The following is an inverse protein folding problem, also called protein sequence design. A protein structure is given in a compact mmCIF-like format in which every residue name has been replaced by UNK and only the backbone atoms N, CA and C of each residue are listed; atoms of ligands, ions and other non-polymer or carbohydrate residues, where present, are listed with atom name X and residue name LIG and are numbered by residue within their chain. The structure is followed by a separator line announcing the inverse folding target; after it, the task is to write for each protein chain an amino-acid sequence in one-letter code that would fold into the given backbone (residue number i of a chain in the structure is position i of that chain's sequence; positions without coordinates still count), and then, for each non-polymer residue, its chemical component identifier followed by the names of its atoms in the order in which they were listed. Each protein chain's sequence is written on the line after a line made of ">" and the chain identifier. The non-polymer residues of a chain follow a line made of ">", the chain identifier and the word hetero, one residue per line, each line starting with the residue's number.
data_IF_411833967166
#
_entry.id   IF_411833967166
#
_cell.length_a   1.000
_cell.length_b   1.000
_cell.length_c   1.000
_cell.angle_alpha   90.00
_cell.angle_beta   90.00
_cell.angle_gamma   90.00
#
_symmetry.space_group_name_H-M   'P 1'
#
loop_
_entity.id
_entity.type
_entity.pdbx_description
1 polymer ?
#
# COMPACT_ATOMS: atom_id res chain seq x y z
N UNK A 1 32.21 -15.45 -5.58
CA UNK A 1 31.62 -16.28 -7.22
C UNK A 1 31.60 -14.65 -7.54
N UNK A 2 32.07 -14.72 -8.68
CA UNK A 2 32.01 -13.95 -9.89
C UNK A 2 30.86 -13.88 -10.19
N UNK A 3 30.42 -12.42 -10.58
CA UNK A 3 28.84 -12.53 -11.39
C UNK A 3 28.45 -13.14 -12.31
N UNK A 4 27.53 -13.88 -12.41
CA UNK A 4 27.25 -14.71 -13.83
C UNK A 4 27.08 -13.24 -15.30
N UNK A 5 28.08 -13.43 -15.84
CA UNK A 5 27.98 -12.57 -17.24
C UNK A 5 26.17 -12.84 -17.81
N UNK A 6 26.46 -11.19 -18.47
CA UNK A 6 25.01 -10.69 -18.94
C UNK A 6 24.79 -11.66 -20.08
N UNK A 7 25.20 -12.52 -20.61
CA UNK A 7 25.13 -13.35 -21.61
C UNK A 7 24.26 -14.61 -21.59
N UNK A 8 24.49 -15.17 -20.29
CA UNK A 8 23.38 -16.22 -19.76
C UNK A 8 22.28 -16.13 -19.18
N UNK A 9 22.02 -14.90 -19.04
CA UNK A 9 20.50 -14.22 -18.60
C UNK A 9 19.32 -14.92 -19.57
N UNK A 10 18.33 -16.03 -19.18
CA UNK A 10 17.28 -16.27 -20.15
C UNK A 10 16.01 -15.53 -19.45
N UNK A 11 15.41 -15.25 -19.92
CA UNK A 11 13.93 -14.52 -19.08
C UNK A 11 13.34 -15.71 -18.55
N UNK A 12 12.55 -15.49 -17.49
CA UNK A 12 12.02 -16.54 -17.11
C UNK A 12 10.52 -17.26 -17.68
N UNK A 13 10.06 -18.40 -17.75
CA UNK A 13 8.88 -18.05 -18.57
C UNK A 13 7.47 -17.74 -17.43
N UNK A 14 6.27 -17.14 -18.35
CA UNK A 14 5.65 -16.57 -17.64
C UNK A 14 4.42 -17.47 -16.30
N UNK A 15 4.71 -19.25 -16.71
CA UNK A 15 4.11 -20.09 -15.56
C UNK A 15 4.97 -20.12 -14.21
N UNK A 16 6.41 -19.62 -15.07
CA UNK A 16 7.48 -19.29 -13.69
C UNK A 16 6.68 -18.09 -12.96
N UNK A 17 6.97 -16.76 -13.43
CA UNK A 17 6.62 -15.81 -12.73
C UNK A 17 5.63 -15.82 -12.38
N UNK A 18 3.71 -16.44 -12.85
CA UNK A 18 3.05 -16.82 -12.03
C UNK A 18 3.28 -17.52 -10.51
N UNK A 19 3.73 -18.90 -10.98
CA UNK A 19 3.78 -19.39 -10.00
C UNK A 19 4.44 -19.52 -8.53
N UNK A 20 5.77 -18.47 -8.84
CA UNK A 20 6.71 -18.54 -7.85
C UNK A 20 6.54 -16.84 -7.09
N UNK A 21 5.50 -16.15 -7.91
CA UNK A 21 5.11 -15.00 -7.02
C UNK A 21 4.05 -14.36 -7.54
N UNK A 22 2.82 -15.22 -7.67
CA UNK A 22 1.46 -14.62 -7.72
C UNK A 22 1.18 -14.49 -6.07
N UNK A 23 1.37 -15.11 -4.44
CA UNK A 23 1.25 -15.40 -3.32
C UNK A 23 2.02 -14.06 -2.81
N UNK A 24 3.25 -13.58 -3.90
CA UNK A 24 4.24 -12.83 -3.07
C UNK A 24 3.25 -11.37 -3.54
N UNK A 25 2.81 -11.21 -4.80
CA UNK A 25 2.47 -9.78 -5.23
C UNK A 25 0.85 -9.71 -4.42
N UNK A 26 -0.07 -10.79 -4.20
CA UNK A 26 -1.14 -10.35 -3.59
C UNK A 26 -1.18 -10.15 -2.70
N UNK A 27 -0.13 -10.57 -1.52
CA UNK A 27 0.18 -9.92 -0.06
C UNK A 27 0.56 -9.05 -0.34
N UNK A 28 1.48 -8.54 -0.93
CA UNK A 28 1.57 -6.78 -1.42
C UNK A 28 0.79 -6.11 -1.54
N UNK A 29 0.26 -6.77 -2.44
CA UNK A 29 -1.01 -5.60 -2.64
C UNK A 29 -2.17 -5.62 -1.97
N UNK A 30 -2.54 -6.71 -0.81
CA UNK A 30 -3.55 -6.60 0.20
C UNK A 30 -2.88 -5.17 1.20
N UNK A 31 -1.41 -5.45 1.31
CA UNK A 31 -0.71 -4.80 3.09
C UNK A 31 -1.08 -3.07 1.95
N UNK A 32 -1.42 -3.00 0.61
CA UNK A 32 -1.37 -1.79 0.53
C UNK A 32 -2.82 -1.25 0.35
N UNK A 33 -3.92 -2.12 -0.39
CA UNK A 33 -5.29 -1.71 -0.57
C UNK A 33 -5.85 -1.75 0.72
N UNK A 34 -5.48 -2.62 1.49
CA UNK A 34 -6.48 -3.41 2.73
C UNK A 34 -7.45 -4.15 2.84
N UNK A 35 -7.70 -4.81 1.46
CA UNK A 35 -8.95 -5.21 1.80
C UNK A 35 -9.24 -6.70 0.15
N UNK A 36 -9.37 -7.59 0.32
CA UNK A 36 -9.28 -8.26 -0.44
C UNK A 36 -9.27 -8.53 -2.25
N UNK A 37 -11.10 -7.51 -2.32
CA UNK A 37 -11.46 -6.99 -3.96
C UNK A 37 -10.41 -6.14 -4.26
N UNK A 38 -9.89 -5.07 -4.05
CA UNK A 38 -8.58 -4.06 -4.44
C UNK A 38 -7.57 -5.18 -4.03
N UNK A 39 -7.41 -5.54 -3.58
CA UNK A 39 -5.89 -6.63 -3.84
C UNK A 39 -5.82 -7.40 -4.79
N UNK A 40 -7.05 -8.59 -5.27
CA UNK A 40 -7.43 -9.43 -6.28
C UNK A 40 -7.39 -8.65 -7.55
N UNK A 41 -8.21 -7.60 -7.79
CA UNK A 41 -7.98 -6.47 -8.89
C UNK A 41 -6.61 -5.83 -9.09
N UNK A 42 -5.75 -5.46 -8.09
CA UNK A 42 -4.23 -5.08 -8.05
C UNK A 42 -3.81 -6.05 -8.63
N UNK A 43 -3.66 -7.29 -8.35
CA UNK A 43 -3.09 -8.30 -8.52
C UNK A 43 -2.95 -8.44 -9.70
N UNK A 44 -4.49 -9.04 -10.27
CA UNK A 44 -4.64 -9.36 -11.75
C UNK A 44 -3.95 -7.73 -12.66
N UNK A 45 -4.03 -6.64 -12.84
CA UNK A 45 -3.59 -5.36 -13.24
C UNK A 45 -2.18 -5.81 -13.51
N UNK A 46 -1.37 -6.39 -12.36
CA UNK A 46 -0.12 -6.26 -12.45
C UNK A 46 0.48 -7.24 -13.07
N UNK A 47 0.03 -8.30 -12.53
CA UNK A 47 0.47 -9.57 -13.80
C UNK A 47 0.11 -9.40 -15.56
N UNK A 48 -0.86 -8.37 -15.80
CA UNK A 48 -1.43 -8.15 -17.26
C UNK A 48 -0.12 -7.18 -17.30
N UNK A 49 0.32 -6.21 -16.34
CA UNK A 49 1.01 -5.34 -17.06
C UNK A 49 2.97 -6.46 -17.31
N UNK A 50 2.47 -6.92 -15.74
CA UNK A 50 4.41 -7.82 -16.36
C UNK A 50 4.49 -8.35 -17.54
N UNK A 51 2.89 -9.53 -17.58
CA UNK A 51 3.11 -9.97 -19.26
C UNK A 51 3.58 -9.36 -20.30
N UNK A 52 2.70 -8.17 -20.69
CA UNK A 52 3.69 -7.54 -22.04
C UNK A 52 4.76 -6.88 -21.60
N UNK A 53 4.98 -6.86 -20.22
CA UNK A 53 6.29 -5.93 -20.13
C UNK A 53 8.27 -7.00 -20.72
N UNK A 54 7.21 -8.43 -19.77
CA UNK A 54 8.53 -9.52 -19.92
C UNK A 54 9.27 -9.68 -20.74
N UNK A 55 9.09 -9.94 -21.79
CA UNK A 55 10.12 -9.67 -22.98
C UNK A 55 11.34 -8.46 -23.10
N UNK A 56 10.77 -7.35 -22.55
CA UNK A 56 11.76 -6.63 -22.30
C UNK A 56 12.73 -6.11 -21.04
N UNK A 57 11.79 -7.34 -20.09
CA UNK A 57 12.66 -7.37 -18.81
C UNK A 57 13.91 -7.65 -18.62
N UNK A 58 15.10 -6.37 -18.19
CA UNK A 58 16.63 -6.58 -17.83
C UNK A 58 16.72 -7.32 -17.13
N UNK A 59 18.40 -7.83 -16.71
CA UNK A 59 18.53 -8.51 -15.72
C UNK A 59 18.37 -7.50 -14.14
N UNK A 60 17.82 -8.40 -13.08
CA UNK A 60 17.80 -7.78 -12.24
C UNK A 60 16.51 -8.72 -11.51
N UNK A 61 16.49 -8.51 -9.91
CA UNK A 61 15.35 -8.99 -9.22
C UNK A 61 13.78 -9.39 -9.65
N UNK A 62 13.81 -10.00 -10.09
CA UNK A 62 12.14 -10.44 -10.76
C UNK A 62 11.27 -9.61 -9.77
N UNK A 63 11.27 -9.97 -8.01
CA UNK A 63 10.85 -9.22 -7.18
C UNK A 63 10.46 -8.22 -7.03
N UNK A 64 11.66 -7.46 -7.00
CA UNK A 64 11.78 -5.69 -7.11
C UNK A 64 11.11 -5.33 -7.97
N UNK A 65 11.51 -5.79 -9.51
CA UNK A 65 10.26 -5.25 -10.44
C UNK A 65 8.78 -5.54 -10.60
N UNK A 66 8.15 -6.28 -10.02
CA UNK A 66 6.83 -6.59 -9.82
C UNK A 66 6.86 -5.72 -8.05
N UNK A 67 7.66 -5.61 -7.47
CA UNK A 67 7.22 -4.45 -6.73
C UNK A 67 6.87 -2.52 -6.95
N UNK A 68 7.85 -2.74 -8.11
CA UNK A 68 7.81 -1.10 -8.81
C UNK A 68 6.48 -1.51 -9.70
N UNK A 69 6.01 -2.40 -9.66
CA UNK A 69 4.98 -2.57 -11.16
C UNK A 69 3.88 -2.16 -10.06
N UNK A 70 3.46 -3.20 -9.19
CA UNK A 70 2.32 -3.07 -7.92
C UNK A 70 2.18 -1.70 -6.66
N UNK A 71 3.28 -1.63 -6.76
CA UNK A 71 3.33 0.18 -6.02
C UNK A 71 2.67 1.54 -6.56
N UNK A 72 3.35 1.41 -8.26
CA UNK A 72 3.46 2.41 -9.18
C UNK A 72 1.60 2.31 -9.70
N UNK A 73 0.97 0.86 -9.82
CA UNK A 73 -0.25 1.02 -9.99
C UNK A 73 -1.60 1.34 -8.81
N UNK A 74 -0.51 0.80 -7.53
CA UNK A 74 -1.65 1.42 -6.59
C UNK A 74 -1.61 2.75 -6.11
N UNK A 75 -0.62 3.75 -5.86
CA UNK A 75 -0.23 4.87 -6.58
C UNK A 75 -0.89 5.80 -7.25
N UNK A 76 -0.92 4.82 -8.15
CA UNK A 76 -2.11 5.61 -9.54
C UNK A 76 -3.34 5.40 -9.37
N UNK A 77 -3.82 4.40 -8.60
CA UNK A 77 -5.29 4.09 -8.17
C UNK A 77 -5.95 4.97 -6.93
N UNK A 78 -4.92 5.16 -6.06
CA UNK A 78 -5.08 6.32 -5.16
C UNK A 78 -4.88 7.45 -5.24
N UNK A 79 -4.24 8.16 -6.18
CA UNK A 79 -4.43 9.46 -7.34
C UNK A 79 -6.05 9.55 -7.75
N UNK A 80 -6.50 8.45 -8.08
CA UNK A 80 -7.58 8.82 -9.08
C UNK A 80 -8.71 8.56 -8.68
N UNK A 81 -8.63 7.75 -7.32
CA UNK A 81 -9.83 7.92 -6.51
C UNK A 81 -9.96 9.34 -5.85
N UNK A 82 -8.86 9.84 -5.79
CA UNK A 82 -8.47 11.54 -4.80
C UNK A 82 -9.14 12.31 -5.31
N UNK A 83 -8.94 12.19 -7.18
CA UNK A 83 -9.14 13.33 -8.15
C UNK A 83 -11.16 13.16 -8.19
N UNK A 84 -11.25 11.96 -8.54
CA UNK A 84 -12.93 11.70 -8.67
C UNK A 84 -13.62 12.00 -7.23
N UNK A 85 -13.12 12.06 -5.93
CA UNK A 85 -13.88 12.54 -4.67
C UNK A 85 -13.66 13.78 -4.53
N UNK A 86 -12.68 14.68 -5.41
CA UNK A 86 -12.79 16.38 -5.89
C UNK A 86 -13.38 16.88 -6.56
N UNK A 87 -13.90 15.88 -7.89
CA UNK A 87 -14.51 16.18 -9.05
C UNK A 87 -16.25 16.30 -8.78
N UNK A 88 -16.83 17.59 -8.21
CA UNK A 88 -18.53 17.41 -8.36
C UNK A 88 -19.02 16.74 -9.40
N UNK A 89 -18.99 17.11 -10.81
CA UNK A 89 -19.27 16.49 -12.42
C UNK A 89 -18.94 15.41 -12.62
N UNK A 90 -18.26 14.55 -12.12
CA UNK A 90 -17.98 12.70 -12.38
C UNK A 90 -19.32 12.27 -11.72
N UNK A 91 -19.52 11.92 -12.81
CA UNK A 91 -21.35 11.49 -12.39
C UNK A 91 -21.25 9.71 -12.58
N UNK A 92 -20.55 9.32 -11.71
CA UNK A 92 -19.89 7.98 -10.82
C UNK A 92 -20.30 7.54 -9.79
N UNK A 93 -21.62 7.83 -9.50
CA UNK A 93 -21.67 7.90 -7.85
C UNK A 93 -21.80 6.29 -7.86
N UNK A 94 -22.51 5.55 -8.86
CA UNK A 94 -22.65 4.01 -8.73
C UNK A 94 -21.32 2.89 -8.29
N UNK A 95 -20.44 3.51 -8.69
CA UNK A 95 -18.95 3.02 -8.19
C UNK A 95 -18.59 2.84 -6.54
N UNK A 96 -19.56 3.41 -5.85
CA UNK A 96 -19.34 3.84 -4.42
C UNK A 96 -19.76 3.15 -3.22
N UNK A 97 -20.53 1.59 -4.01
CA UNK A 97 -21.24 0.71 -2.92
C UNK A 97 -19.84 -0.22 -2.59
N UNK A 98 -19.35 -0.04 -1.34
CA UNK A 98 -18.84 -0.88 -0.54
C UNK A 98 -18.42 -1.77 -0.45
N UNK A 99 -16.94 -2.37 -0.58
CA UNK A 99 -17.02 -3.90 -0.45
C UNK A 99 -17.41 -4.47 0.70
N UNK A 100 -18.35 -5.20 0.72
CA UNK A 100 -18.80 -5.92 1.60
C UNK A 100 -17.33 -6.36 2.49
N UNK A 101 -17.44 -6.49 4.03
CA UNK A 101 -16.50 -6.86 4.75
C UNK A 101 -16.60 -8.47 4.55
N UNK A 102 -15.07 -8.51 4.73
CA UNK A 102 -15.01 -10.13 4.98
C UNK A 102 -14.68 -10.81 5.61
N UNK A 103 -15.85 -11.36 6.10
CA UNK A 103 -16.14 -12.30 7.11
C UNK A 103 -14.25 -12.70 8.08
N UNK A 104 -14.06 -12.48 9.66
CA UNK A 104 -13.02 -12.21 9.74
C UNK A 104 -12.22 -14.13 9.53
N UNK A 105 -12.97 -14.68 9.14
CA UNK A 105 -12.00 -16.37 8.83
C UNK A 105 -11.02 -16.44 7.81
N UNK A 106 -11.59 -15.63 6.92
CA UNK A 106 -10.72 -15.79 5.29
C UNK A 106 -9.59 -14.74 5.26
N UNK A 107 -8.93 -13.27 6.12
CA UNK A 107 -8.39 -12.34 6.24
C UNK A 107 -6.92 -13.05 7.05
N UNK A 108 -7.45 -14.23 7.75
CA UNK A 108 -6.31 -15.27 8.98
C UNK A 108 -5.44 -15.68 7.88
N UNK A 109 -5.78 -16.52 6.49
CA UNK A 109 -4.75 -17.43 6.22
C UNK A 109 -3.69 -16.53 5.34
N UNK A 110 -4.11 -15.06 4.78
CA UNK A 110 -3.54 -14.74 3.69
C UNK A 110 -2.68 -13.62 4.37
N UNK A 111 -2.36 -12.87 5.75
CA UNK A 111 -1.60 -11.98 5.82
C UNK A 111 -1.30 -11.91 7.19
N UNK A 112 -1.41 -12.94 8.27
CA UNK A 112 -1.00 -12.84 10.12
C UNK A 112 -0.73 -11.66 10.24
N UNK A 113 -1.34 -10.43 9.39
CA UNK A 113 -1.87 -9.25 10.19
C UNK A 113 -2.65 -9.02 11.44
N UNK A 114 -2.42 -8.61 12.17
CA UNK A 114 -3.72 -8.32 13.20
C UNK A 114 -4.64 -6.83 12.63
N UNK A 115 -6.05 -7.14 12.80
CA UNK A 115 -7.07 -6.39 12.28
C UNK A 115 -6.51 -5.05 12.18
N UNK A 116 -6.11 -4.63 13.70
CA UNK A 116 -5.83 -3.43 13.85
C UNK A 116 -4.65 -2.34 12.88
N UNK A 117 -3.16 -3.61 12.83
CA UNK A 117 -2.66 -3.05 12.37
C UNK A 117 -2.74 -3.00 10.68
N UNK A 118 -3.64 -4.23 9.94
CA UNK A 118 -4.37 -3.82 8.77
C UNK A 118 -5.20 -2.27 8.57
N UNK A 119 -5.64 -1.87 9.65
CA UNK A 119 -6.73 -0.40 9.83
C UNK A 119 -5.35 0.39 10.28
N UNK A 120 -4.47 0.56 10.86
CA UNK A 120 -3.78 1.51 11.07
C UNK A 120 -3.03 1.63 9.56
N UNK A 121 -2.82 0.78 8.81
CA UNK A 121 -2.19 1.04 7.19
C UNK A 121 -3.15 1.57 6.32
N UNK A 122 -4.44 1.06 6.67
CA UNK A 122 -5.58 2.07 5.39
C UNK A 122 -5.29 3.46 6.07
N UNK A 123 -5.48 3.50 7.26
CA UNK A 123 -5.54 4.67 7.64
C UNK A 123 -4.59 5.82 7.56
N UNK A 124 -3.43 5.21 6.99
CA UNK A 124 -2.24 6.16 6.27
C UNK A 124 -2.70 6.48 4.80
N UNK A 125 -1.71 8.01 4.55
CA UNK A 125 -1.66 8.28 2.82
C UNK A 125 -0.93 6.83 2.24
N UNK A 126 -1.44 7.52 0.95
CA UNK A 126 -1.06 6.21 0.19
C UNK A 126 0.67 6.29 -0.02
N UNK A 127 0.95 7.37 -0.18
CA UNK A 127 2.22 7.65 -0.55
C UNK A 127 3.24 7.22 0.82
N UNK A 128 2.69 7.50 2.31
CA UNK A 128 3.29 6.60 3.43
C UNK A 128 3.01 5.46 3.77
N UNK A 129 1.82 4.72 3.12
CA UNK A 129 1.87 3.43 3.25
C UNK A 129 2.75 2.71 2.71
N UNK A 130 3.23 3.22 1.50
CA UNK A 130 3.71 2.37 0.54
C UNK A 130 4.81 1.82 0.84
N UNK A 131 5.68 3.72 1.26
CA UNK A 131 7.16 3.22 1.81
C UNK A 131 7.07 2.78 2.97
N UNK A 132 6.45 2.59 3.80
CA UNK A 132 6.28 1.78 4.96
C UNK A 132 6.60 0.10 4.51
N UNK A 133 5.18 -0.43 4.15
CA UNK A 133 5.13 -1.75 3.73
C UNK A 133 6.26 -2.39 3.26
N UNK A 134 6.79 -1.38 2.15
CA UNK A 134 8.11 -1.70 1.51
C UNK A 134 9.33 -2.03 2.50
N UNK A 135 9.71 -0.32 3.20
CA UNK A 135 10.32 -0.92 4.10
C UNK A 135 10.54 -1.77 5.26
N UNK A 136 9.43 -1.81 6.00
CA UNK A 136 9.15 -2.68 7.03
C UNK A 136 8.56 -4.16 7.19
N UNK A 137 7.73 -4.77 5.80
CA UNK A 137 7.47 -5.75 5.78
C UNK A 137 7.28 -6.62 4.43
N UNK A 138 8.34 -6.12 3.63
CA UNK A 138 8.83 -6.68 2.00
C UNK A 138 10.29 -6.28 2.41
N UNK A 139 10.96 -5.59 3.73
CA UNK A 139 12.13 -5.67 4.04
C UNK A 139 13.44 -5.06 3.01
N UNK A 140 12.92 -4.40 2.35
CA UNK A 140 13.32 -3.32 1.50
C UNK A 140 14.57 -2.44 2.05
N UNK A 141 15.59 -2.08 1.84
CA UNK A 141 16.45 -1.06 2.23
C UNK A 141 15.88 0.59 1.78
N UNK A 142 16.00 1.40 2.14
CA UNK A 142 15.52 2.50 1.92
C UNK A 142 16.06 3.14 0.35
N UNK A 143 17.17 2.40 -0.36
CA UNK A 143 17.81 3.12 -1.19
C UNK A 143 17.07 2.00 -2.51
N UNK A 144 17.00 1.05 -1.93
CA UNK A 144 16.01 -0.37 -2.33
C UNK A 144 14.43 0.77 -3.16
N UNK A 145 14.26 1.01 -1.43
CA UNK A 145 12.33 2.03 -1.56
C UNK A 145 12.74 2.68 -2.80
N UNK A 146 13.73 4.06 -2.55
CA UNK A 146 13.91 5.17 -3.28
C UNK A 146 13.79 4.38 -4.75
N UNK A 147 14.33 3.55 -5.11
CA UNK A 147 14.13 3.50 -6.96
C UNK A 147 13.38 2.58 -6.71
N UNK A 148 12.56 1.79 -5.98
CA UNK A 148 11.19 1.30 -6.43
C UNK A 148 10.22 2.33 -6.55
N UNK A 149 9.77 3.29 -5.60
CA UNK A 149 9.13 4.98 -5.37
C UNK A 149 9.34 5.32 -7.04
N UNK A 150 10.90 5.67 -7.05
CA UNK A 150 11.36 6.94 -8.42
C UNK A 150 11.44 8.01 -7.04
N UNK A 151 11.96 8.26 -6.28
CA UNK A 151 11.52 9.30 -5.54
C UNK A 151 13.08 9.57 -4.55
N UNK A 152 13.43 10.48 -4.31
CA UNK A 152 14.75 10.67 -3.56
C UNK A 152 14.64 10.03 -2.15
N UNK A 153 16.10 9.67 -1.98
CA UNK A 153 15.97 8.80 -0.36
C UNK A 153 15.59 9.83 0.72
N UNK A 154 16.11 11.18 0.46
CA UNK A 154 15.47 12.18 1.78
C UNK A 154 13.92 11.89 1.61
N UNK A 155 13.54 11.88 0.72
CA UNK A 155 11.68 11.88 0.45
C UNK A 155 11.19 10.75 1.10
N UNK A 156 12.31 9.02 0.96
CA UNK A 156 11.92 7.84 1.68
C UNK A 156 12.12 7.95 2.79
N UNK A 157 13.15 8.56 3.91
CA UNK A 157 12.80 8.64 5.36
C UNK A 157 12.14 9.78 5.64
N UNK A 158 11.79 10.95 4.93
CA UNK A 158 10.93 11.50 5.76
C UNK A 158 9.33 10.82 5.53
N UNK A 159 9.33 9.95 4.72
CA UNK A 159 7.51 9.47 4.24
C UNK A 159 7.59 8.05 5.23
N UNK A 160 8.75 7.13 5.45
CA UNK A 160 9.16 6.17 6.41
C UNK A 160 9.05 7.20 8.15
N UNK A 161 9.37 7.69 8.05
CA UNK A 161 9.55 8.30 9.92
C UNK A 161 8.26 8.85 9.93
N UNK A 162 7.54 9.50 9.12
CA UNK A 162 5.85 9.97 9.06
C UNK A 162 4.69 9.51 9.39
N UNK A 163 5.30 7.94 8.40
CA UNK A 163 4.66 6.90 7.87
C UNK A 163 4.57 5.83 9.59
N UNK A 164 5.65 6.53 9.99
CA UNK A 164 5.53 5.11 12.09
C UNK A 164 5.23 5.64 12.55
N UNK A 165 5.36 7.30 12.42
CA UNK A 165 4.70 8.25 13.77
C UNK A 165 3.31 7.81 14.00
N UNK A 166 2.80 8.08 12.21
CA UNK A 166 1.35 7.75 12.26
C UNK A 166 0.52 6.78 13.25
N UNK A 167 1.57 5.67 12.37
CA UNK A 167 1.37 4.28 13.13
C UNK A 167 1.45 3.96 14.39
N UNK A 168 2.59 4.43 15.18
CA UNK A 168 2.33 4.38 16.74
C UNK A 168 1.02 5.06 17.14
N UNK A 169 0.74 6.49 16.46
CA UNK A 169 -0.21 6.94 17.18
C UNK A 169 -1.72 6.35 17.27
N UNK A 170 -1.80 6.02 15.94
CA UNK A 170 -3.02 4.69 16.06
C UNK A 170 -3.10 3.75 16.42
N UNK A 171 -1.94 2.89 16.65
CA UNK A 171 -1.51 1.92 17.54
C UNK A 171 -1.34 1.72 19.47
N UNK A 172 -1.50 3.10 19.45
CA UNK A 172 -1.03 3.13 21.13
C UNK A 172 -1.18 2.80 22.10
N UNK A 173 -3.00 2.87 22.12
CA UNK A 173 -4.28 1.59 22.64
C UNK A 173 -3.72 0.47 22.99
N UNK A 174 -2.35 -0.45 22.36
CA UNK A 174 -1.71 -1.65 22.05
C UNK A 174 -0.01 -1.62 23.06
N UNK A 175 0.29 -0.21 23.10
CA UNK A 175 1.33 -0.08 24.34
C UNK A 175 1.27 -0.65 25.53
N UNK A 176 2.17 -1.64 25.38
CA UNK A 176 2.02 -2.63 27.18
C UNK A 176 2.50 -1.80 28.30
N UNK A 177 2.98 -0.89 27.97
CA UNK A 177 3.62 0.42 28.86
C UNK A 177 2.58 1.72 29.17
N UNK A 178 1.43 1.51 28.27
CA UNK A 178 0.28 2.36 28.65
C UNK A 178 -0.72 1.90 29.42
N UNK A 179 -0.73 0.33 29.49
CA UNK A 179 -1.96 -0.53 30.15
C UNK A 179 -1.44 -0.31 31.33
N UNK A 180 -0.34 0.45 31.79
CA UNK A 180 0.05 0.16 33.29
C UNK A 180 -0.41 1.31 33.90
N UNK A 181 -0.45 2.72 33.10
CA UNK A 181 -0.79 3.74 33.77
C UNK A 181 -2.03 4.45 34.23
N UNK A 182 -3.11 3.25 33.89
CA UNK A 182 -4.96 3.22 34.49
C UNK A 182 -5.51 4.61 33.45
N UNK A 183 -5.05 5.47 32.50
CA UNK A 183 -5.07 6.00 31.87
C UNK A 183 -5.89 5.68 30.32
N UNK A 184 -6.95 5.59 30.85
CA UNK A 184 -8.16 5.47 29.75
C UNK A 184 -8.31 5.81 28.32
N UNK A 185 -9.00 5.26 27.53
CA UNK A 185 -8.29 6.02 25.92
C UNK A 185 -9.08 7.59 25.69
N UNK A 186 -8.16 8.68 25.49
CA UNK A 186 -8.97 9.96 24.82
C UNK A 186 -9.39 9.49 23.97
N UNK A 187 -10.86 9.14 23.78
CA UNK A 187 -11.45 9.31 22.25
C UNK A 187 -10.80 10.34 21.54
N UNK A 188 -10.79 10.01 20.19
CA UNK A 188 -10.46 10.75 19.32
C UNK A 188 -11.30 12.56 18.98
N UNK A 189 -10.48 13.36 19.29
CA UNK A 189 -11.44 14.36 19.08
C UNK A 189 -11.13 14.76 17.74
N UNK A 190 -12.39 14.39 16.79
CA UNK A 190 -13.19 14.93 15.45
C UNK A 190 -13.07 16.65 15.40
N UNK A 191 -11.83 17.25 15.06
CA UNK A 191 -12.22 18.27 15.02
C UNK A 191 -13.29 18.59 13.26
N UNK A 192 -14.70 19.18 13.74
CA UNK A 192 -15.16 19.41 12.50
C UNK A 192 -14.29 21.05 12.02
N UNK A 193 -14.71 20.89 10.58
CA UNK A 193 -14.24 22.45 10.02
C UNK A 193 -15.07 23.10 10.23
N UNK A 194 -15.14 24.19 10.87
CA UNK A 194 -16.21 25.13 11.30
C UNK A 194 -16.74 25.94 10.07
N UNK A 195 -17.76 25.10 9.70
CA UNK A 195 -18.66 25.95 8.47
C UNK A 195 -18.93 27.90 9.02
N UNK A 196 -18.01 28.26 8.08
CA UNK A 196 -18.26 29.83 8.45
C UNK A 196 -19.25 30.66 7.72
N UNK A 197 -20.68 30.78 8.55
CA UNK A 197 -21.81 31.08 7.76
C UNK A 197 -21.72 32.20 7.30
N UNK A 198 -21.90 32.10 6.00
CA UNK A 198 -21.81 33.74 5.48
C UNK A 198 -23.46 34.15 5.60
N UNK A 199 -23.10 35.31 6.72
CA UNK A 199 -23.93 36.71 7.06
C UNK A 199 -24.95 36.64 5.90
N UNK A 200 -26.20 37.06 5.65
CA UNK A 200 -27.16 37.68 4.88
C UNK A 200 -27.12 39.25 5.28
N UNK A 201 -26.53 40.40 4.33
CA UNK A 201 -27.12 41.40 4.65
C UNK A 201 -27.79 41.68 3.38
N UNK A 202 -29.40 42.24 3.87
CA UNK A 202 -30.42 43.36 2.76
C UNK A 202 -29.56 44.60 1.95
#
# INVERSE_FOLDING_TARGET
>A
MPPRSVQDWVAPSWDEVVTNHSAKVFRLAYRLTGNKYDAEDLTQEVFVRAFRALANFKPGTLDGWLHRITTNLFLDQARRKQRIRFDPLADDAESRLAGSDPGPERTFEFNNLDVDIAAALEALPPDFRAAVVLCDMEGLSYDEVAHTLDIKLGTVRSRIHRGRAMLRESLADRDPARSRDGRGPKKPRLSLPRIVGASAAL
#
